data_IF_846284122613
#
_entry.id   IF_846284122613
#
_cell.length_a   1.000
_cell.length_b   1.000
_cell.length_c   1.000
_cell.angle_alpha   90.00
_cell.angle_beta   90.00
_cell.angle_gamma   90.00
#
_symmetry.space_group_name_H-M   'P 1'
#
loop_
_entity.id
_entity.type
_entity.pdbx_description
1 polymer ?
#
# COMPACT_ATOMS: atom_id res chain seq x y z
N UNK A 1 -24.12 68.19 9.68
CA UNK A 1 -23.67 67.61 9.88
C UNK A 1 -24.30 66.01 10.89
N UNK A 2 -24.40 65.27 9.84
CA UNK A 2 -24.50 63.80 10.39
C UNK A 2 -24.23 62.73 9.40
N UNK A 3 -22.99 63.11 9.00
CA UNK A 3 -22.28 62.00 7.52
C UNK A 3 -21.51 61.38 7.98
N UNK A 4 -21.03 62.16 9.26
CA UNK A 4 -19.36 61.91 9.81
C UNK A 4 -19.55 60.24 9.93
N UNK A 5 -20.42 60.30 11.56
CA UNK A 5 -20.96 59.38 12.50
C UNK A 5 -21.28 57.71 11.92
N UNK A 6 -22.16 57.63 10.52
CA UNK A 6 -21.88 56.42 9.83
C UNK A 6 -21.15 56.08 8.68
N UNK A 7 -19.86 57.08 8.52
CA UNK A 7 -18.41 56.81 7.73
C UNK A 7 -17.60 55.90 8.77
N UNK A 8 -17.63 56.74 10.23
CA UNK A 8 -16.90 56.02 11.51
C UNK A 8 -17.32 54.52 11.36
N UNK A 9 -18.24 54.09 11.76
CA UNK A 9 -18.90 52.88 12.27
C UNK A 9 -18.85 52.15 11.16
N UNK A 10 -18.74 52.22 9.75
CA UNK A 10 -18.74 51.10 8.60
C UNK A 10 -17.23 51.10 8.68
N UNK A 11 -16.24 51.76 9.11
CA UNK A 11 -14.77 51.90 9.03
C UNK A 11 -14.28 50.62 10.20
N UNK A 12 -14.95 51.36 11.36
CA UNK A 12 -14.97 50.29 12.62
C UNK A 12 -15.34 48.46 12.55
N UNK A 13 -16.34 48.51 11.32
CA UNK A 13 -16.63 47.60 11.68
C UNK A 13 -15.96 46.66 10.41
N UNK A 14 -14.99 47.04 9.42
CA UNK A 14 -14.63 46.92 8.47
C UNK A 14 -13.46 46.58 9.08
N UNK A 15 -12.59 47.04 9.69
CA UNK A 15 -11.21 46.97 10.54
C UNK A 15 -11.39 45.58 11.71
N UNK A 16 -12.67 45.44 12.13
CA UNK A 16 -12.85 44.22 12.81
C UNK A 16 -12.84 42.84 12.17
N UNK A 17 -13.75 42.77 10.57
CA UNK A 17 -13.46 41.60 10.18
C UNK A 17 -12.24 41.44 9.58
N UNK A 18 -10.99 42.67 9.21
CA UNK A 18 -9.74 42.27 8.98
C UNK A 18 -8.87 41.71 9.93
N UNK A 19 -9.22 42.34 11.56
CA UNK A 19 -8.72 41.47 12.59
C UNK A 19 -8.62 40.41 12.94
N UNK A 20 -10.66 39.63 12.41
CA UNK A 20 -10.58 38.33 12.84
C UNK A 20 -9.91 37.73 11.65
N UNK A 21 -9.95 37.97 10.10
CA UNK A 21 -8.96 37.23 9.49
C UNK A 21 -7.63 37.22 9.43
N UNK A 22 -7.30 38.38 10.33
CA UNK A 22 -5.35 38.41 10.43
C UNK A 22 -5.45 37.17 11.78
N UNK A 23 -6.50 37.14 12.23
CA UNK A 23 -6.12 36.21 13.63
C UNK A 23 -6.20 34.84 12.73
N UNK A 24 -7.10 34.38 12.38
CA UNK A 24 -7.59 32.99 11.29
C UNK A 24 -6.38 32.83 10.86
N UNK A 25 -5.66 33.90 10.39
CA UNK A 25 -4.52 33.62 9.39
C UNK A 25 -3.30 33.34 9.69
N UNK A 26 -3.17 33.94 11.05
CA UNK A 26 -1.93 33.53 12.40
C UNK A 26 -2.54 32.44 12.85
N UNK A 27 -3.82 31.95 13.43
CA UNK A 27 -3.80 30.55 14.07
C UNK A 27 -3.54 29.36 12.90
N UNK A 28 -3.57 29.76 11.66
CA UNK A 28 -3.54 28.54 10.54
C UNK A 28 -2.55 28.26 10.41
N UNK A 29 -1.23 29.54 9.96
CA UNK A 29 0.07 29.67 10.32
C UNK A 29 0.89 28.68 11.24
N UNK A 30 0.37 29.26 12.34
CA UNK A 30 0.68 28.22 13.51
C UNK A 30 0.32 26.74 13.47
N UNK A 31 -0.76 26.28 13.07
CA UNK A 31 -0.80 24.76 13.23
C UNK A 31 0.00 24.24 11.95
N UNK A 32 -0.13 25.16 10.66
CA UNK A 32 0.92 24.72 9.77
C UNK A 32 2.31 24.52 10.39
N UNK A 33 2.93 25.20 11.11
CA UNK A 33 4.05 25.28 11.68
C UNK A 33 4.06 23.91 12.55
N UNK A 34 3.27 23.67 13.86
CA UNK A 34 3.21 22.85 14.45
C UNK A 34 3.29 21.23 13.34
N UNK A 35 2.72 21.04 12.63
CA UNK A 35 2.45 19.79 11.46
C UNK A 35 3.97 19.60 10.94
N UNK A 36 4.44 20.67 10.24
CA UNK A 36 5.95 20.74 10.06
C UNK A 36 7.38 20.29 10.88
N UNK A 37 6.86 21.11 12.26
CA UNK A 37 7.52 20.76 13.00
C UNK A 37 7.80 19.16 13.31
N UNK A 38 6.43 18.80 13.35
CA UNK A 38 6.16 17.00 13.34
C UNK A 38 6.16 16.35 12.66
N UNK A 39 6.42 16.93 11.29
CA UNK A 39 6.79 16.03 10.12
C UNK A 39 8.54 15.58 9.92
N UNK A 40 9.22 16.77 10.16
CA UNK A 40 10.30 16.78 10.47
C UNK A 40 11.01 16.01 11.44
N UNK A 41 10.09 16.16 12.30
CA UNK A 41 10.89 14.82 13.72
C UNK A 41 10.24 13.16 12.81
N UNK A 42 9.72 13.04 12.45
CA UNK A 42 9.48 11.74 12.11
C UNK A 42 10.36 11.48 10.86
N UNK A 43 10.76 12.18 9.63
CA UNK A 43 11.70 12.57 8.82
C UNK A 43 12.73 11.71 9.81
N UNK A 44 13.41 12.53 10.18
CA UNK A 44 14.82 12.54 10.99
C UNK A 44 14.47 11.22 12.14
N UNK A 45 13.40 10.38 12.90
CA UNK A 45 13.62 9.46 13.35
C UNK A 45 13.39 7.82 11.92
N UNK A 46 12.85 8.11 10.77
CA UNK A 46 13.05 7.14 10.17
C UNK A 46 14.46 6.68 9.38
N UNK A 47 14.84 8.66 9.08
CA UNK A 47 16.53 8.76 8.99
C UNK A 47 17.17 7.69 9.42
N UNK A 48 16.88 8.46 10.90
CA UNK A 48 17.74 7.37 11.88
C UNK A 48 17.84 6.00 12.44
N UNK A 49 16.77 5.37 12.04
CA UNK A 49 16.70 4.05 11.74
C UNK A 49 16.90 3.34 10.51
N UNK A 50 16.76 3.83 9.27
CA UNK A 50 17.64 3.61 8.32
C UNK A 50 19.33 3.48 8.15
N UNK A 51 19.75 4.40 8.47
CA UNK A 51 21.26 4.64 9.30
C UNK A 51 21.36 3.81 10.00
N UNK A 52 20.72 3.05 10.96
CA UNK A 52 20.90 1.84 11.66
C UNK A 52 20.93 0.48 11.06
N UNK A 53 20.14 0.44 10.20
CA UNK A 53 19.46 -0.86 9.76
C UNK A 53 21.17 -0.96 8.78
N UNK A 54 21.36 0.42 7.96
CA UNK A 54 22.66 0.52 6.76
C UNK A 54 24.22 -0.43 7.76
N UNK A 55 24.17 0.72 8.38
CA UNK A 55 25.23 0.15 9.44
C UNK A 55 25.23 -1.60 10.09
N UNK A 56 24.05 -1.84 10.38
CA UNK A 56 24.11 -3.54 10.78
C UNK A 56 24.09 -4.20 9.43
N UNK A 57 23.29 -3.76 8.49
CA UNK A 57 23.69 -4.67 7.37
C UNK A 57 25.15 -4.48 6.97
N UNK A 58 25.89 -3.65 6.73
CA UNK A 58 27.17 -3.19 6.45
C UNK A 58 28.21 -4.50 7.10
N UNK A 59 27.94 -4.38 8.47
CA UNK A 59 28.79 -4.90 9.51
C UNK A 59 28.34 -6.40 9.25
N UNK A 60 27.14 -6.74 9.04
CA UNK A 60 26.86 -8.71 8.52
C UNK A 60 27.64 -9.18 7.35
N UNK A 61 27.27 -8.29 6.42
CA UNK A 61 28.18 -8.33 5.16
C UNK A 61 29.79 -8.33 5.19
N UNK A 62 30.35 -7.26 5.98
CA UNK A 62 31.62 -7.82 6.42
C UNK A 62 32.16 -8.86 7.00
N UNK A 63 31.44 -9.44 8.15
CA UNK A 63 31.47 -10.27 8.75
C UNK A 63 30.82 -11.83 8.00
N UNK A 64 30.49 -11.64 6.99
CA UNK A 64 30.00 -12.96 6.29
C UNK A 64 31.23 -13.01 5.02
N UNK A 65 31.58 -12.19 4.27
CA UNK A 65 32.67 -11.85 3.04
C UNK A 65 34.14 -12.17 4.17
N UNK A 66 34.34 -12.07 5.55
CA UNK A 66 35.55 -12.69 6.34
C UNK A 66 35.27 -14.21 6.12
N UNK A 67 34.34 -14.57 6.47
CA UNK A 67 33.77 -16.21 6.75
C UNK A 67 33.96 -17.04 5.04
N UNK A 68 34.41 -15.95 4.24
CA UNK A 68 34.76 -16.71 2.70
C UNK A 68 32.83 -17.39 2.44
N UNK A 69 31.88 -16.73 2.97
CA UNK A 69 30.31 -17.28 2.64
C UNK A 69 30.13 -16.60 1.37
N UNK A 70 29.77 -17.54 0.45
CA UNK A 70 29.16 -17.07 -1.16
C UNK A 70 27.75 -16.15 -0.39
N UNK A 71 27.02 -15.73 -0.02
CA UNK A 71 25.57 -14.75 1.02
C UNK A 71 25.34 -14.52 -0.41
N UNK A 72 26.36 -13.35 -1.67
CA UNK A 72 25.41 -12.76 -2.92
C UNK A 72 24.93 -13.94 -3.49
N UNK A 73 25.47 -14.96 -3.65
CA UNK A 73 24.72 -16.32 -4.47
C UNK A 73 24.04 -16.93 -4.04
N UNK A 74 23.26 -17.10 -2.49
CA UNK A 74 22.60 -17.57 -2.34
C UNK A 74 20.92 -17.01 -2.58
N UNK A 75 20.39 -18.14 -2.93
CA UNK A 75 18.85 -17.57 -3.66
C UNK A 75 18.21 -16.92 -1.83
N UNK A 76 17.70 -15.67 -2.40
CA UNK A 76 17.20 -15.11 -1.28
C UNK A 76 15.56 -15.57 -1.44
N UNK A 77 15.63 -16.37 -1.11
CA UNK A 77 14.16 -17.79 -0.28
C UNK A 77 13.59 -16.50 0.55
N UNK A 78 12.15 -16.10 0.16
CA UNK A 78 11.06 -15.76 0.95
C UNK A 78 11.10 -16.34 2.27
N UNK A 79 12.04 -15.84 3.00
CA UNK A 79 11.57 -17.22 4.52
C UNK A 79 10.21 -15.91 5.00
N UNK A 80 9.04 -16.99 4.91
CA UNK A 80 7.67 -16.56 5.59
C UNK A 80 8.55 -16.42 7.24
N UNK A 81 8.31 -15.28 7.53
CA UNK A 81 8.59 -14.52 9.26
C UNK A 81 6.97 -14.38 9.34
N UNK A 82 6.98 -16.55 9.96
CA UNK A 82 5.70 -16.87 11.30
C UNK A 82 6.77 -17.96 11.40
N UNK A 83 7.57 -18.10 12.48
CA UNK A 83 7.81 -19.21 13.65
C UNK A 83 9.13 -18.72 14.57
N UNK A 84 9.32 -17.26 15.14
CA UNK A 84 10.14 -17.17 16.03
C UNK A 84 9.57 -16.61 17.22
N UNK A 85 9.27 -18.16 18.05
CA UNK A 85 8.89 -17.90 19.53
C UNK A 85 9.46 -19.09 20.06
N UNK A 86 10.75 -19.36 20.51
CA UNK A 86 10.92 -20.54 21.57
C UNK A 86 12.07 -21.44 21.04
N UNK A 87 13.63 -21.16 21.77
CA UNK A 87 14.12 -22.54 22.67
C UNK A 87 15.19 -22.37 21.43
N UNK A 88 16.51 -21.93 21.96
CA UNK A 88 17.83 -22.49 21.48
C UNK A 88 18.36 -23.76 22.72
N UNK A 89 18.98 -25.01 22.81
CA UNK A 89 20.22 -25.27 21.87
C UNK A 89 20.54 -26.50 21.66
N UNK A 90 21.44 -27.05 20.79
CA UNK A 90 22.24 -28.13 20.04
C UNK A 90 21.98 -28.82 18.87
N UNK A 91 23.08 -28.84 18.64
CA UNK A 91 24.32 -29.68 17.87
C UNK A 91 24.02 -31.20 17.67
N UNK A 92 24.42 -32.04 16.66
CA UNK A 92 25.88 -31.40 15.54
C UNK A 92 25.51 -32.90 14.68
N UNK A 93 25.98 -32.87 13.34
CA UNK A 93 26.41 -34.30 12.46
C UNK A 93 25.42 -34.81 11.22
N UNK A 94 26.01 -35.46 10.75
CA UNK A 94 25.43 -36.20 9.91
C UNK A 94 25.35 -36.12 8.47
N UNK A 95 26.36 -36.27 7.87
CA UNK A 95 26.38 -36.99 6.42
C UNK A 95 25.25 -37.89 5.62
N UNK A 96 24.69 -37.31 3.91
CA UNK A 96 25.19 -38.71 3.08
C UNK A 96 23.72 -39.42 2.53
N UNK A 97 23.94 -39.69 1.56
CA UNK A 97 23.32 -40.28 0.05
C UNK A 97 21.54 -40.16 -0.34
N UNK A 98 21.72 -39.88 -1.32
CA UNK A 98 21.14 -40.96 -2.81
C UNK A 98 19.46 -41.39 -2.30
N UNK A 99 18.56 -41.03 -2.78
CA UNK A 99 17.77 -42.13 -3.51
C UNK A 99 16.42 -41.46 -3.92
N UNK A 100 15.97 -41.55 -5.40
CA UNK A 100 14.76 -41.92 -6.11
C UNK A 100 13.57 -42.49 -5.18
N UNK A 101 12.28 -42.21 -5.13
CA UNK A 101 11.59 -42.64 -5.55
C UNK A 101 9.76 -42.36 -5.38
N UNK A 102 9.15 -41.99 -6.26
CA UNK A 102 7.68 -42.08 -6.06
C UNK A 102 7.05 -41.06 -5.43
N UNK A 103 5.44 -40.93 -6.14
CA UNK A 103 4.55 -39.78 -6.24
C UNK A 103 3.83 -40.87 -4.48
N UNK A 104 3.12 -39.71 -4.13
CA UNK A 104 1.61 -39.78 -3.41
C UNK A 104 0.72 -38.48 -3.50
N UNK A 105 -0.50 -38.67 -3.65
CA UNK A 105 -1.26 -37.96 -3.69
C UNK A 105 -1.65 -36.92 -2.48
N UNK A 106 -1.43 -35.78 -2.35
CA UNK A 106 -1.97 -35.00 -1.44
C UNK A 106 -2.82 -33.74 -1.69
N UNK A 107 -4.22 -33.78 -1.39
CA UNK A 107 -5.22 -33.23 -1.84
C UNK A 107 -5.05 -31.54 -1.71
N UNK A 108 -4.89 -30.58 -2.24
CA UNK A 108 -4.91 -29.38 -2.65
C UNK A 108 -5.84 -28.87 -1.74
N UNK A 109 -5.70 -28.30 -0.49
CA UNK A 109 -6.38 -27.54 0.18
C UNK A 109 -6.58 -26.21 -0.38
N UNK A 110 -7.98 -26.43 -0.96
CA UNK A 110 -8.76 -25.36 -1.11
C UNK A 110 -9.01 -24.54 -0.17
N UNK A 111 -8.31 -22.95 0.38
CA UNK A 111 -8.66 -22.26 1.51
C UNK A 111 -9.75 -21.42 0.33
N UNK A 112 -10.69 -21.84 0.02
CA UNK A 112 -12.02 -20.54 -0.56
C UNK A 112 -12.10 -19.81 0.90
N UNK A 113 -11.27 -19.07 0.70
CA UNK A 113 -11.99 -17.85 2.04
C UNK A 113 -13.50 -17.37 1.10
N UNK A 114 -14.42 -18.32 2.15
CA UNK A 114 -15.93 -17.38 2.09
C UNK A 114 -15.61 -16.38 3.01
N UNK A 115 -15.46 -15.48 1.67
CA UNK A 115 -15.82 -13.88 1.98
C UNK A 115 -16.85 -13.90 2.22
N UNK A 116 -17.45 -13.46 3.59
CA UNK A 116 -18.87 -12.74 4.05
C UNK A 116 -19.22 -11.83 2.93
N UNK A 117 -20.29 -11.69 2.61
CA UNK A 117 -20.82 -10.89 1.43
C UNK A 117 -20.43 -9.35 2.00
N UNK A 118 -19.34 -8.56 1.32
CA UNK A 118 -18.60 -7.50 1.47
C UNK A 118 -20.01 -6.51 1.39
N UNK A 119 -20.28 -5.69 2.56
CA UNK A 119 -21.60 -4.56 2.16
C UNK A 119 -21.70 -4.37 0.93
N UNK A 120 -22.41 -4.19 -0.34
CA UNK A 120 -22.77 -3.79 -1.43
C UNK A 120 -22.05 -2.42 -1.60
N UNK A 121 -22.40 -1.08 -0.68
CA UNK A 121 -22.19 0.02 -0.04
C UNK A 121 -20.58 0.68 0.40
N UNK A 122 -19.83 -1.07 -0.19
CA UNK A 122 -18.64 -0.14 0.30
C UNK A 122 -17.48 -0.13 -0.16
N UNK A 123 -16.63 0.93 -0.32
CA UNK A 123 -15.82 1.26 -1.43
C UNK A 123 -14.55 0.54 -1.94
N UNK A 124 -15.13 -0.10 -3.17
CA UNK A 124 -13.71 -1.23 -3.56
C UNK A 124 -12.23 -1.02 -3.49
N UNK A 125 -11.79 -1.69 -2.87
CA UNK A 125 -9.93 -1.54 -2.30
C UNK A 125 -9.58 -1.70 -4.02
N UNK A 126 -8.74 -0.73 -4.42
CA UNK A 126 -7.94 -0.19 -5.39
C UNK A 126 -6.63 -1.54 -5.97
N UNK A 127 -7.64 -2.09 -7.56
CA UNK A 127 -6.81 -2.80 -8.11
C UNK A 127 -4.68 -2.62 -8.00
N UNK A 128 -4.69 -3.70 -7.33
CA UNK A 128 -2.71 -3.68 -7.51
C UNK A 128 -2.01 -2.83 -8.79
N UNK A 129 -0.80 -2.60 -9.25
CA UNK A 129 -0.45 -2.07 -10.05
C UNK A 129 -0.37 -3.34 -11.27
N UNK A 130 0.10 -4.49 -11.46
CA UNK A 130 -0.06 -5.42 -11.92
C UNK A 130 -1.13 -5.94 -12.69
N UNK A 131 -2.50 -5.95 -11.81
CA UNK A 131 -4.10 -6.24 -11.81
C UNK A 131 -4.46 -5.08 -13.05
N UNK A 132 -3.89 -3.71 -12.60
CA UNK A 132 -4.19 -2.75 -13.38
C UNK A 132 -3.24 -3.05 -14.77
N UNK A 133 -2.35 -3.79 -15.04
CA UNK A 133 -1.29 -3.90 -16.06
C UNK A 133 -2.03 -4.79 -16.76
N UNK A 134 -2.65 -5.90 -16.29
CA UNK A 134 -3.19 -7.08 -16.61
C UNK A 134 -4.44 -6.62 -17.23
N UNK A 135 -5.27 -5.66 -16.82
CA UNK A 135 -6.57 -5.12 -17.22
C UNK A 135 -6.82 -4.47 -18.33
N UNK A 136 -5.52 -3.76 -18.97
CA UNK A 136 -5.03 -2.87 -20.09
C UNK A 136 -4.54 -3.71 -21.20
N UNK A 137 -3.72 -4.70 -20.98
CA UNK A 137 -3.44 -5.41 -21.94
C UNK A 137 -3.71 -6.50 -22.10
N UNK A 138 -5.17 -7.61 -21.32
CA UNK A 138 -5.91 -8.44 -21.53
C UNK A 138 -6.39 -8.10 -23.30
N UNK A 139 -7.19 -6.87 -23.26
CA UNK A 139 -7.81 -6.85 -24.33
C UNK A 139 -6.88 -6.36 -25.67
N UNK A 140 -5.99 -5.59 -25.62
CA UNK A 140 -4.55 -5.38 -26.46
C UNK A 140 -4.26 -7.01 -27.18
N UNK A 141 -4.17 -7.73 -25.82
CA UNK A 141 -3.53 -8.92 -26.35
C UNK A 141 -4.61 -10.05 -26.99
N UNK A 142 -5.62 -10.22 -26.41
CA UNK A 142 -6.58 -10.34 -27.10
C UNK A 142 -7.20 -9.80 -28.51
N UNK A 143 -7.09 -8.59 -29.07
CA UNK A 143 -7.32 -8.39 -30.39
C UNK A 143 -6.00 -8.79 -31.29
N UNK A 144 -4.91 -8.50 -30.94
CA UNK A 144 -3.52 -9.33 -32.08
C UNK A 144 -3.93 -10.78 -31.97
N UNK A 145 -4.53 -11.48 -31.24
CA UNK A 145 -5.37 -12.89 -31.23
C UNK A 145 -5.99 -13.04 -31.93
N UNK A 146 -7.61 -11.81 -32.55
CA UNK A 146 -8.44 -12.25 -32.97
C UNK A 146 -7.96 -12.69 -34.67
N UNK A 147 -8.01 -14.06 -34.68
CA UNK A 147 -7.22 -15.21 -35.75
C UNK A 147 -7.02 -15.94 -35.52
N UNK A 148 -6.95 -16.39 -33.97
CA UNK A 148 -5.96 -17.22 -33.74
C UNK A 148 -6.76 -18.07 -32.46
N UNK A 149 -6.87 -19.43 -32.49
CA UNK A 149 -7.65 -19.88 -31.03
C UNK A 149 -7.44 -19.17 -30.06
N UNK A 150 -8.58 -19.03 -29.44
CA UNK A 150 -8.55 -18.25 -28.04
C UNK A 150 -7.75 -18.87 -27.05
N UNK A 151 -6.36 -18.24 -26.40
CA UNK A 151 -5.54 -18.93 -25.39
C UNK A 151 -6.58 -18.69 -23.99
N UNK A 152 -6.23 -19.53 -23.29
CA UNK A 152 -7.53 -19.99 -22.18
C UNK A 152 -6.52 -18.77 -21.12
N UNK A 153 -7.58 -18.27 -20.05
CA UNK A 153 -7.17 -17.22 -19.72
C UNK A 153 -6.16 -16.95 -18.58
N UNK A 154 -5.74 -18.28 -18.32
CA UNK A 154 -4.57 -19.02 -17.60
C UNK A 154 -3.08 -18.11 -18.63
N UNK A 155 -3.11 -18.93 -19.53
CA UNK A 155 -2.09 -18.40 -20.34
C UNK A 155 -1.77 -17.05 -20.73
N UNK A 156 -3.05 -16.27 -21.12
CA UNK A 156 -2.95 -15.12 -21.12
C UNK A 156 -2.29 -14.38 -20.03
N UNK A 157 -2.90 -15.12 -18.56
CA UNK A 157 -2.16 -14.00 -17.94
C UNK A 157 -0.77 -14.33 -17.08
N UNK A 158 0.00 -15.55 -17.73
CA UNK A 158 1.54 -16.42 -17.70
C UNK A 158 2.11 -15.29 -18.61
N UNK A 159 1.67 -15.30 -19.99
CA UNK A 159 2.28 -14.28 -20.72
C UNK A 159 2.41 -12.36 -20.14
N UNK A 160 1.32 -12.11 -19.69
CA UNK A 160 1.71 -11.10 -19.08
C UNK A 160 2.42 -10.69 -18.04
N UNK A 161 2.31 -11.73 -17.17
CA UNK A 161 3.55 -12.50 -15.88
C UNK A 161 4.81 -11.61 -16.51
N UNK A 162 5.21 -12.17 -17.48
CA UNK A 162 6.80 -12.25 -17.93
C UNK A 162 6.56 -11.51 -18.68
N UNK A 163 5.74 -10.38 -19.56
CA UNK A 163 6.15 -9.34 -19.96
C UNK A 163 6.22 -7.81 -19.17
N UNK A 164 4.91 -8.02 -17.75
CA UNK A 164 5.15 -7.46 -16.33
C UNK A 164 6.90 -7.09 -15.78
N UNK A 165 7.65 -8.76 -15.82
CA UNK A 165 9.01 -8.71 -15.42
C UNK A 165 9.98 -8.13 -15.97
N UNK A 166 9.60 -7.78 -17.62
CA UNK A 166 10.37 -7.74 -18.49
C UNK A 166 10.54 -5.99 -18.92
N UNK A 167 9.31 -5.37 -18.20
CA UNK A 167 8.83 -3.83 -18.19
C UNK A 167 9.82 -3.28 -17.25
N UNK A 168 10.33 -1.94 -18.00
CA UNK A 168 11.32 -0.89 -17.20
C UNK A 168 11.06 -0.33 -16.00
N UNK A 169 11.32 0.08 -15.16
CA UNK A 169 11.14 0.55 -13.84
C UNK A 169 10.72 2.02 -14.25
N UNK A 170 10.67 2.59 -15.22
CA UNK A 170 9.86 3.50 -15.45
C UNK A 170 8.23 3.45 -15.90
N UNK A 171 8.49 2.16 -17.06
CA UNK A 171 6.84 2.02 -17.49
C UNK A 171 6.01 1.20 -16.00
N UNK A 172 6.93 0.73 -15.63
CA UNK A 172 6.12 0.36 -13.83
C UNK A 172 6.17 1.21 -13.22
N UNK A 173 6.88 2.26 -13.12
CA UNK A 173 6.13 3.28 -12.73
C UNK A 173 4.84 4.38 -12.71
N UNK A 174 4.73 4.24 -13.40
CA UNK A 174 3.42 5.09 -14.15
C UNK A 174 1.85 4.21 -13.81
N UNK A 175 2.61 2.67 -13.63
CA UNK A 175 1.16 1.31 -12.86
C UNK A 175 1.43 2.04 -11.69
N UNK A 176 2.85 2.13 -10.74
CA UNK A 176 2.71 2.24 -9.36
C UNK A 176 1.81 3.67 -8.62
N UNK A 177 1.90 4.76 -9.93
CA UNK A 177 1.42 6.09 -9.47
C UNK A 177 -0.09 5.88 -9.88
N UNK A 178 -0.35 5.15 -10.82
CA UNK A 178 -1.88 5.28 -11.15
C UNK A 178 -2.51 4.32 -9.45
N UNK A 179 -1.78 3.32 -9.04
CA UNK A 179 -2.37 2.65 -7.94
C UNK A 179 -2.13 3.43 -6.66
N UNK A 180 -1.47 4.53 -6.42
CA UNK A 180 -1.07 5.20 -5.03
C UNK A 180 -2.45 6.56 -5.71
N UNK A 181 -2.67 6.96 -6.42
CA UNK A 181 -3.51 7.61 -7.21
C UNK A 181 -5.16 7.34 -6.70
N UNK A 182 -5.24 6.04 -6.81
CA UNK A 182 -6.44 5.23 -6.90
C UNK A 182 -6.14 5.09 -5.72
N UNK A 183 -5.33 4.68 -4.70
CA UNK A 183 -5.45 4.34 -3.05
C UNK A 183 -5.72 5.90 -2.28
N UNK A 184 -5.34 6.55 -2.76
CA UNK A 184 -5.95 8.04 -2.20
C UNK A 184 -7.40 8.24 -2.17
N UNK A 185 -7.70 8.21 -3.67
CA UNK A 185 -9.05 8.16 -3.65
C UNK A 185 -10.11 6.87 -2.82
N UNK A 186 -9.61 5.82 -2.89
CA UNK A 186 -10.36 5.05 -1.63
C UNK A 186 -10.10 5.40 -0.28
N UNK A 187 -9.23 5.54 -0.33
CA UNK A 187 -8.74 6.24 1.46
C UNK A 187 -10.10 7.36 1.91
N UNK A 188 -9.83 8.08 0.86
CA UNK A 188 -11.28 9.59 1.08
C UNK A 188 -12.52 9.34 0.80
N UNK A 189 -12.63 8.12 -0.01
CA UNK A 189 -14.15 7.01 -0.30
C UNK A 189 -14.54 6.75 1.14
N UNK A 190 -13.57 5.86 1.78
CA UNK A 190 -13.94 5.28 2.99
C UNK A 190 -13.66 5.88 4.09
N UNK A 191 -13.59 7.17 4.19
CA UNK A 191 -13.61 8.39 4.93
C UNK A 191 -14.81 8.67 4.74
N UNK A 192 -15.60 9.37 3.73
CA UNK A 192 -16.98 9.53 3.70
C UNK A 192 -18.01 8.65 4.10
N UNK A 193 -17.39 6.75 3.93
CA UNK A 193 -18.09 5.89 4.04
C UNK A 193 -18.19 5.41 5.35
N UNK A 194 -17.57 5.70 6.22
CA UNK A 194 -17.19 5.29 7.30
C UNK A 194 -18.40 6.76 8.53
N UNK A 195 -17.87 7.90 7.73
CA UNK A 195 -18.66 9.14 8.40
C UNK A 195 -20.30 9.08 8.55
N UNK A 196 -20.45 8.38 6.84
CA UNK A 196 -21.61 8.19 6.65
C UNK A 196 -22.26 7.02 7.13
N UNK A 197 -21.54 6.10 7.59
CA UNK A 197 -22.61 4.93 8.24
C UNK A 197 -22.42 5.08 10.35
N UNK A 198 -21.81 6.37 10.35
CA UNK A 198 -22.17 6.78 11.86
C UNK A 198 -23.54 7.55 12.11
N UNK A 199 -24.04 8.62 10.45
CA UNK A 199 -24.74 9.27 10.94
C UNK A 199 -26.17 8.47 10.28
N UNK A 200 -26.30 6.69 9.82
CA UNK A 200 -27.52 6.28 9.42
C UNK A 200 -28.11 5.93 10.81
N UNK A 201 -29.21 6.13 11.23
CA UNK A 201 -30.26 5.21 12.27
C UNK A 201 -30.21 3.42 11.44
N UNK A 202 -30.41 2.93 12.90
CA UNK A 202 -30.28 1.31 12.86
C UNK A 202 -31.30 0.89 12.08
N UNK A 203 -31.00 0.78 10.86
CA UNK A 203 -32.31 0.03 9.99
C UNK A 203 -32.21 -1.90 10.69
N UNK A 204 -33.01 -1.91 11.26
CA UNK A 204 -34.04 -2.89 12.17
C UNK A 204 -34.35 -4.22 10.19
N UNK A 205 -33.81 -5.29 10.42
CA UNK A 205 -34.05 -6.41 9.30
C UNK A 205 -34.80 -6.45 9.24
N UNK A 206 -35.94 -5.91 8.13
CA UNK A 206 -37.07 -6.83 7.21
C UNK A 206 -36.86 -8.12 7.01
N UNK A 207 -37.36 -9.22 7.88
CA UNK A 207 -37.58 -10.63 7.90
C UNK A 207 -38.80 -10.75 7.35
N UNK A 208 -38.96 -11.19 6.21
CA UNK A 208 -40.14 -11.27 5.21
C UNK A 208 -39.82 -13.24 5.50
N UNK A 209 -40.91 -13.34 5.69
CA UNK A 209 -41.83 -14.40 5.82
C UNK A 209 -42.59 -15.08 4.89
#
# INVERSE_FOLDING_TARGET
>A
MMSDESEYEMETEEYDVYKRKYQLLLERCEILQQDNERLVYRIQKVRKLLRRTRKEKKFLIGRLDQHGDKWREAPMGVLEENSVSQATPKQEKGSKSTANHQKEDKPKKATKRKGGKADPNAPKRPANPFFQFCQEQRPRVMERLAGEPEPSKQELTRQLATTWKSLTSEDKKVYYDMYERSKEKYVAEMQIYNKKSEDAPPQMPLNIT
#
